data_IF_751216560697
#
_entry.id   IF_751216560697
#
_cell.length_a   1.000
_cell.length_b   1.000
_cell.length_c   1.000
_cell.angle_alpha   90.00
_cell.angle_beta   90.00
_cell.angle_gamma   90.00
#
_symmetry.space_group_name_H-M   'P 1'
#
loop_
_entity.id
_entity.type
_entity.pdbx_description
1 polymer ?
#
# COMPACT_ATOMS: atom_id res chain seq x y z
N UNK A 1 7.80 4.09 14.84
CA UNK A 1 8.05 2.58 15.09
C UNK A 1 7.57 2.43 13.32
N UNK A 2 8.39 1.34 13.33
CA UNK A 2 8.09 0.64 11.87
C UNK A 2 7.58 -0.86 11.64
N UNK A 3 6.55 -1.16 11.08
CA UNK A 3 6.07 -2.58 10.97
C UNK A 3 6.76 -3.57 10.54
N UNK A 4 8.22 -3.63 10.49
CA UNK A 4 9.10 -4.46 10.53
C UNK A 4 9.60 -4.65 11.99
N UNK A 5 9.36 -4.16 12.99
CA UNK A 5 9.65 -3.95 14.43
C UNK A 5 8.83 -4.20 15.35
N UNK A 6 7.54 -3.98 14.47
CA UNK A 6 6.65 -4.97 15.41
C UNK A 6 6.68 -6.40 16.30
N UNK A 7 6.33 -6.74 17.56
CA UNK A 7 6.47 -7.96 17.96
C UNK A 7 5.10 -8.17 18.58
N UNK A 8 5.28 -9.59 18.63
CA UNK A 8 3.71 -10.14 19.55
C UNK A 8 4.03 -9.80 21.04
N UNK A 9 2.39 -9.35 21.38
CA UNK A 9 2.38 -9.03 22.81
C UNK A 9 2.67 -7.44 23.15
N UNK A 10 3.18 -6.90 22.10
CA UNK A 10 3.06 -5.10 22.36
C UNK A 10 1.86 -4.37 22.21
N UNK A 11 1.89 -3.17 22.60
CA UNK A 11 0.99 -2.16 22.54
C UNK A 11 1.89 -1.01 21.85
N UNK A 12 1.37 -0.73 20.43
CA UNK A 12 2.45 0.22 19.74
C UNK A 12 1.72 1.09 19.11
N UNK A 13 2.28 2.36 18.87
CA UNK A 13 2.25 3.45 17.91
C UNK A 13 2.56 3.64 16.78
N UNK A 14 2.02 3.70 15.80
CA UNK A 14 2.75 3.83 14.27
C UNK A 14 2.22 4.51 13.27
N UNK A 15 2.83 5.03 12.70
CA UNK A 15 2.20 6.02 11.42
C UNK A 15 2.23 5.42 10.60
N UNK A 16 1.02 5.02 9.94
CA UNK A 16 1.09 3.86 8.05
C UNK A 16 0.06 4.44 7.79
N UNK A 17 0.14 3.95 6.01
CA UNK A 17 -0.56 4.35 5.03
C UNK A 17 -1.76 3.02 5.14
N UNK A 18 -3.33 3.33 4.93
CA UNK A 18 -4.22 2.60 4.88
C UNK A 18 -4.17 2.27 3.48
N UNK A 19 -4.10 0.77 2.77
CA UNK A 19 -3.49 0.20 1.34
C UNK A 19 -5.52 -0.32 1.28
N UNK A 20 -5.84 -0.93 2.16
CA UNK A 20 -6.99 -1.59 1.93
C UNK A 20 -8.35 -1.66 3.37
N UNK A 21 -9.49 -1.15 2.76
CA UNK A 21 -9.75 -0.70 3.82
C UNK A 21 -11.14 -1.74 3.63
N UNK A 22 -11.90 -2.44 4.66
CA UNK A 22 -13.08 -3.17 4.42
C UNK A 22 -13.86 -3.52 5.61
N UNK A 23 -15.59 -2.79 5.69
CA UNK A 23 -16.30 -3.55 6.75
C UNK A 23 -16.89 -4.58 6.44
N UNK A 24 -16.78 -5.36 7.61
CA UNK A 24 -17.27 -7.23 7.51
C UNK A 24 -18.08 -7.45 8.62
N UNK A 25 -18.83 -8.40 8.74
CA UNK A 25 -19.37 -8.91 9.79
C UNK A 25 -18.78 -10.19 10.42
N UNK A 26 -18.67 -10.57 11.86
CA UNK A 26 -18.91 -11.60 12.37
C UNK A 26 -19.86 -12.66 12.29
N UNK A 27 -19.43 -13.83 12.32
CA UNK A 27 -20.82 -14.84 12.91
C UNK A 27 -22.00 -14.44 13.64
N UNK A 28 -21.59 -13.62 14.56
CA UNK A 28 -22.32 -13.13 15.88
C UNK A 28 -23.20 -12.03 15.04
N UNK A 29 -22.71 -11.44 13.68
CA UNK A 29 -23.46 -10.19 13.29
C UNK A 29 -22.44 -8.57 14.53
N UNK A 30 -21.55 -8.92 14.19
CA UNK A 30 -21.15 -7.55 15.36
C UNK A 30 -20.30 -6.92 13.82
N UNK A 31 -20.14 -6.04 13.32
CA UNK A 31 -19.39 -5.63 12.43
C UNK A 31 -17.91 -5.08 12.76
N UNK A 32 -16.89 -5.13 11.97
CA UNK A 32 -15.75 -4.41 12.10
C UNK A 32 -14.24 -4.41 11.04
N UNK A 33 -13.87 -3.37 10.98
CA UNK A 33 -13.38 -2.81 10.11
C UNK A 33 -11.74 -4.02 10.01
N UNK A 34 -11.49 -4.21 8.38
CA UNK A 34 -10.17 -5.02 8.21
C UNK A 34 -10.25 -4.39 7.15
N UNK A 35 -8.25 -4.01 7.90
CA UNK A 35 -6.99 -2.87 7.39
C UNK A 35 -5.88 -3.48 6.98
N UNK A 36 -5.57 -3.58 5.74
CA UNK A 36 -4.18 -3.46 5.57
C UNK A 36 -3.48 -2.30 5.85
N UNK A 37 -2.61 -2.29 6.40
CA UNK A 37 -1.58 -1.10 6.76
C UNK A 37 -0.17 -1.31 6.39
N UNK A 38 0.33 -0.20 5.83
CA UNK A 38 1.84 -0.21 5.20
C UNK A 38 2.39 0.65 5.51
N UNK A 39 3.42 0.34 5.45
CA UNK A 39 5.16 1.78 5.69
C UNK A 39 6.00 1.01 4.89
N UNK A 40 7.37 1.77 4.94
CA UNK A 40 8.29 1.69 4.08
C UNK A 40 8.93 0.17 4.16
N UNK A 41 8.63 -0.33 5.34
CA UNK A 41 9.33 -1.59 6.05
C UNK A 41 8.55 -2.60 5.72
N UNK A 42 7.08 -2.40 5.55
CA UNK A 42 6.23 -3.56 5.18
C UNK A 42 5.03 -3.64 5.39
N UNK A 43 4.36 -4.24 5.42
CA UNK A 43 2.50 -4.56 5.65
C UNK A 43 2.21 -5.51 6.73
N UNK A 44 1.25 -4.94 7.58
CA UNK A 44 0.31 -5.67 8.46
C UNK A 44 -1.29 -5.71 8.57
N UNK A 45 -1.79 -6.69 8.85
CA UNK A 45 -3.32 -6.58 8.77
C UNK A 45 -3.30 -6.63 9.95
N UNK A 46 -4.83 -5.30 10.46
CA UNK A 46 -4.98 -4.42 11.19
C UNK A 46 -6.76 -5.04 11.21
N UNK A 47 -7.13 -5.11 12.62
CA UNK A 47 -8.49 -5.45 12.50
C UNK A 47 -8.92 -4.01 13.71
N UNK A 48 -10.37 -3.28 13.54
CA UNK A 48 -10.62 -2.12 14.66
C UNK A 48 -12.35 -3.08 14.78
N UNK A 49 -12.13 -3.45 16.26
CA UNK A 49 -13.83 -3.74 16.87
C UNK A 49 -14.24 -3.17 17.44
N UNK A 50 -14.20 -1.49 17.84
CA UNK A 50 -14.73 -0.74 18.63
C UNK A 50 -15.11 0.51 17.49
N UNK A 51 -15.61 1.12 17.78
CA UNK A 51 -16.18 2.15 17.42
C UNK A 51 -16.14 2.48 16.07
N UNK A 52 -16.60 1.18 15.19
CA UNK A 52 -16.70 1.23 13.61
C UNK A 52 -17.11 1.98 12.83
N UNK A 53 -18.73 2.32 13.36
CA UNK A 53 -19.36 3.58 12.28
C UNK A 53 -18.64 4.60 12.47
N UNK A 54 -17.97 5.32 13.78
CA UNK A 54 -17.12 6.43 13.69
C UNK A 54 -16.32 6.59 13.08
N UNK A 55 -15.31 5.43 12.86
CA UNK A 55 -14.04 5.30 12.09
C UNK A 55 -14.32 5.34 10.67
N UNK A 56 -15.29 4.39 10.48
CA UNK A 56 -15.30 3.91 9.28
C UNK A 56 -15.56 5.91 8.48
N UNK A 57 -15.96 6.82 9.01
CA UNK A 57 -16.50 8.00 7.89
C UNK A 57 -15.27 8.43 8.38
N UNK A 58 -14.20 8.48 8.95
CA UNK A 58 -13.11 9.31 9.40
C UNK A 58 -12.06 8.88 8.43
N UNK A 59 -11.51 7.95 7.50
CA UNK A 59 -10.39 7.72 6.71
C UNK A 59 -11.10 6.87 5.67
N UNK A 60 -9.93 7.17 4.44
CA UNK A 60 -10.50 6.06 3.08
C UNK A 60 -8.82 5.59 2.84
N UNK A 61 -9.14 4.78 1.67
CA UNK A 61 -8.02 3.63 1.44
C UNK A 61 -7.43 5.17 1.00
N UNK A 62 -5.89 4.69 0.71
CA UNK A 62 -4.88 6.15 0.97
C UNK A 62 -4.42 7.05 1.49
N UNK A 63 -5.14 6.74 2.74
CA UNK A 63 -4.59 8.28 3.45
C UNK A 63 -3.51 7.48 5.17
N UNK A 64 -2.91 8.52 5.25
CA UNK A 64 -2.59 7.89 6.24
C UNK A 64 -3.34 8.70 7.95
N UNK A 65 -2.43 7.31 8.62
CA UNK A 65 -3.31 7.50 9.85
C UNK A 65 -1.70 7.12 10.74
N UNK A 66 -2.12 7.83 12.38
CA UNK A 66 -1.83 7.13 13.29
C UNK A 66 -2.79 6.12 14.31
N UNK A 67 -1.96 4.85 14.09
CA UNK A 67 -2.31 3.90 15.05
C UNK A 67 -2.33 3.92 16.51
N UNK A 68 -2.70 3.26 17.29
CA UNK A 68 -2.45 3.11 18.44
C UNK A 68 -3.29 1.73 18.67
N UNK A 69 -2.66 0.66 19.06
CA UNK A 69 -3.07 -1.19 19.33
C UNK A 69 -2.07 -1.97 19.75
N UNK A 70 -2.78 -3.54 19.80
CA UNK A 70 -1.62 -4.35 20.37
C UNK A 70 -1.44 -5.58 19.34
N UNK A 71 -0.38 -6.19 19.08
CA UNK A 71 -0.13 -6.25 18.22
C UNK A 71 0.02 -8.32 18.64
N UNK A 72 -1.18 -8.94 18.01
CA UNK A 72 -1.25 -10.33 18.72
C UNK A 72 -0.93 -11.12 17.03
N UNK A 73 -0.78 -12.31 17.69
CA UNK A 73 -0.01 -13.50 16.32
C UNK A 73 -1.69 -14.33 16.32
N UNK A 74 -2.18 -13.96 14.95
CA UNK A 74 -3.18 -15.01 14.45
C UNK A 74 -2.62 -16.03 13.15
N UNK A 75 -3.01 -17.15 13.50
CA UNK A 75 -2.59 -18.19 12.03
C UNK A 75 -1.16 -17.97 12.00
N UNK A 76 0.04 -18.16 12.86
CA UNK A 76 1.01 -17.68 12.24
C UNK A 76 1.50 -16.23 11.84
N UNK A 77 1.04 -15.25 11.83
CA UNK A 77 0.69 -13.92 10.92
C UNK A 77 0.90 -13.20 12.20
N UNK A 78 1.52 -11.90 12.33
CA UNK A 78 0.90 -10.47 13.04
C UNK A 78 -0.29 -10.08 12.41
N UNK A 79 -1.01 -9.74 13.29
CA UNK A 79 -2.26 -9.20 13.33
C UNK A 79 -2.05 -7.65 13.95
N UNK A 80 -2.72 -6.27 14.09
CA UNK A 80 -3.01 -5.21 15.16
C UNK A 80 -4.22 -5.24 15.30
N UNK A 81 -4.93 -5.25 16.72
CA UNK A 81 -5.77 -5.11 17.12
C UNK A 81 -6.30 -3.66 17.59
N UNK A 82 -6.29 -2.98 16.50
CA UNK A 82 -6.28 -1.36 16.52
C UNK A 82 -7.30 -0.69 18.17
N UNK A 83 -6.67 0.10 18.46
CA UNK A 83 -7.43 0.75 19.63
C UNK A 83 -7.75 2.15 19.59
N UNK A 84 -7.35 2.84 18.78
CA UNK A 84 -7.32 3.96 18.36
C UNK A 84 -6.79 4.88 16.83
N UNK A 85 -7.83 5.19 16.10
CA UNK A 85 -7.07 5.68 14.95
C UNK A 85 -7.83 6.87 14.66
N UNK A 86 -6.78 7.66 14.17
CA UNK A 86 -6.49 9.00 13.99
C UNK A 86 -5.51 9.26 12.77
N UNK A 87 -6.78 10.17 11.53
CA UNK A 87 -5.75 10.76 10.57
C UNK A 87 -4.65 11.53 11.12
N UNK A 88 -3.29 11.39 10.24
CA UNK A 88 -2.30 11.52 10.35
C UNK A 88 -1.69 12.63 9.18
N UNK A 89 -1.36 14.11 9.24
CA UNK A 89 -1.09 15.19 8.69
C UNK A 89 0.67 14.31 7.99
N UNK A 90 0.93 13.69 7.28
CA UNK A 90 1.63 12.87 6.66
C UNK A 90 1.63 12.49 5.35
N UNK A 91 2.02 12.74 4.44
CA UNK A 91 2.16 12.19 2.75
C UNK A 91 1.92 10.72 2.90
N UNK A 92 0.77 10.48 2.40
CA UNK A 92 0.76 8.88 2.00
C UNK A 92 2.01 8.31 1.32
N UNK A 93 2.26 8.93 0.54
CA UNK A 93 3.09 8.22 -0.64
C UNK A 93 4.57 8.31 0.31
N UNK A 94 5.09 8.83 1.10
CA UNK A 94 6.34 8.71 1.96
C UNK A 94 6.14 7.42 2.48
N UNK A 95 4.67 7.08 2.94
CA UNK A 95 4.64 5.30 3.79
C UNK A 95 4.16 4.38 2.88
N UNK A 96 4.28 4.29 1.79
CA UNK A 96 4.50 3.25 0.77
C UNK A 96 6.03 2.73 0.55
N UNK A 97 5.33 1.13 0.77
CA UNK A 97 7.15 0.42 0.50
C UNK A 97 7.19 0.92 -0.96
N UNK A 98 8.30 1.54 -1.12
CA UNK A 98 9.29 1.71 -2.30
C UNK A 98 9.84 0.71 -2.39
N UNK A 99 10.31 0.41 -4.14
CA UNK A 99 11.14 -0.28 -4.72
C UNK A 99 12.67 -0.24 -4.09
N UNK A 100 13.23 -1.50 -2.96
CA UNK A 100 14.29 -1.01 -2.58
C UNK A 100 16.10 -0.77 -3.88
N UNK A 101 15.24 -0.37 -4.97
CA UNK A 101 15.81 -0.60 -5.74
C UNK A 101 16.06 0.74 -6.30
N UNK A 102 17.67 1.09 -6.30
CA UNK A 102 17.88 3.10 -6.91
C UNK A 102 16.97 2.99 -8.42
N UNK A 103 16.48 4.31 -8.09
CA UNK A 103 15.85 4.47 -9.82
C UNK A 103 16.59 4.91 -11.02
N UNK A 104 17.96 4.76 -10.60
CA UNK A 104 19.13 5.14 -11.97
C UNK A 104 19.18 3.74 -12.13
N UNK A 105 19.31 3.21 -11.17
CA UNK A 105 19.63 1.55 -11.79
C UNK A 105 18.81 0.77 -12.51
N UNK A 106 17.37 0.86 -12.26
CA UNK A 106 16.18 0.77 -12.52
C UNK A 106 15.65 0.88 -14.14
N UNK A 107 16.31 2.70 -14.53
CA UNK A 107 16.48 3.22 -15.74
C UNK A 107 17.58 2.83 -16.32
N UNK A 108 18.93 2.20 -15.97
CA UNK A 108 19.82 1.57 -16.72
C UNK A 108 19.07 0.24 -16.92
N UNK A 109 18.70 -0.42 -16.33
CA UNK A 109 18.12 -1.72 -16.60
C UNK A 109 17.25 -1.56 -17.94
N UNK A 110 16.53 -0.73 -17.54
CA UNK A 110 15.58 -0.19 -18.51
C UNK A 110 16.33 -0.04 -19.88
N UNK A 111 16.87 0.43 -20.19
CA UNK A 111 17.59 1.09 -21.46
C UNK A 111 18.89 -0.28 -21.67
N UNK A 112 19.36 -0.79 -20.85
CA UNK A 112 19.64 -2.24 -21.29
C UNK A 112 18.67 -3.17 -22.35
N UNK A 113 17.89 -3.65 -22.14
CA UNK A 113 16.77 -4.24 -22.02
C UNK A 113 16.10 -3.75 -23.72
N UNK A 114 16.01 -2.07 -24.03
CA UNK A 114 15.66 -1.56 -24.80
C UNK A 114 16.80 -1.82 -26.27
N UNK A 115 18.27 -2.03 -25.59
CA UNK A 115 19.15 -1.96 -26.24
C UNK A 115 19.41 -3.79 -27.10
N UNK A 116 18.96 -4.36 -26.40
CA UNK A 116 18.71 -5.83 -26.96
C UNK A 116 18.03 -5.96 -28.22
N UNK A 117 16.95 -4.85 -28.05
CA UNK A 117 15.94 -5.13 -29.33
C UNK A 117 16.70 -5.13 -30.40
N UNK A 118 15.84 -6.62 -31.18
CA UNK A 118 16.85 -6.47 -32.76
C UNK A 118 16.43 -5.94 -33.60
N UNK A 119 14.97 -5.57 -33.74
CA UNK A 119 14.55 -5.01 -34.87
C UNK A 119 14.61 -3.25 -34.53
N UNK A 120 15.10 -2.64 -35.60
CA UNK A 120 15.37 -1.15 -35.07
C UNK A 120 14.14 -0.33 -35.47
N UNK A 121 13.22 -0.97 -35.77
CA UNK A 121 11.61 -0.21 -35.72
C UNK A 121 10.84 -0.36 -34.57
N UNK A 122 11.09 -1.71 -33.77
CA UNK A 122 10.49 -1.74 -32.64
C UNK A 122 11.40 -0.81 -31.97
N UNK A 123 12.62 -0.80 -31.42
CA UNK A 123 13.46 -0.12 -30.57
C UNK A 123 12.92 0.93 -31.08
N UNK A 124 13.35 1.52 -31.84
CA UNK A 124 12.77 3.30 -32.25
C UNK A 124 11.29 3.45 -31.32
N UNK A 125 10.09 2.62 -31.54
CA UNK A 125 8.41 2.53 -31.00
C UNK A 125 9.19 2.83 -29.59
N UNK A 126 9.81 1.60 -28.99
CA UNK A 126 9.56 1.50 -27.35
C UNK A 126 10.42 3.03 -26.59
N UNK A 127 11.60 2.89 -26.97
CA UNK A 127 11.86 4.65 -26.66
C UNK A 127 11.67 5.42 -27.04
N UNK A 128 10.67 5.70 -27.82
CA UNK A 128 9.63 7.04 -27.99
C UNK A 128 8.52 6.73 -27.15
N UNK A 129 7.55 5.67 -26.57
CA UNK A 129 7.17 5.64 -25.21
C UNK A 129 8.11 5.07 -24.24
N UNK A 130 8.97 5.24 -23.82
CA UNK A 130 9.57 5.39 -22.19
C UNK A 130 9.87 7.11 -22.37
N UNK A 131 10.09 7.71 -23.19
CA UNK A 131 10.60 9.27 -23.52
C UNK A 131 9.20 10.08 -23.32
N UNK A 132 8.21 9.12 -23.28
CA UNK A 132 6.55 9.91 -22.57
C UNK A 132 6.49 9.73 -20.98
N UNK A 133 7.25 11.38 -20.59
CA UNK A 133 7.21 11.28 -19.30
C UNK A 133 5.71 11.19 -18.78
N UNK A 134 4.74 11.01 -18.68
CA UNK A 134 3.51 10.44 -18.21
C UNK A 134 3.77 9.12 -17.86
N UNK A 135 4.05 8.35 -18.80
CA UNK A 135 4.27 6.79 -18.34
C UNK A 135 5.41 6.89 -17.71
N UNK A 136 6.37 7.55 -17.59
CA UNK A 136 7.57 7.48 -16.50
C UNK A 136 7.46 7.83 -15.08
N UNK A 137 6.42 8.88 -14.40
CA UNK A 137 5.79 9.46 -14.04
C UNK A 137 4.86 9.04 -13.00
N UNK A 138 4.17 7.74 -13.39
CA UNK A 138 3.82 6.22 -12.76
C UNK A 138 4.67 6.05 -11.77
N UNK A 139 4.28 6.04 -10.07
CA UNK A 139 4.36 5.29 -9.17
C UNK A 139 4.23 3.85 -9.57
N UNK A 140 5.00 3.11 -10.18
CA UNK A 140 4.33 1.36 -9.94
C UNK A 140 3.91 1.03 -9.04
N UNK A 141 2.93 1.42 -8.56
CA UNK A 141 2.17 0.46 -8.31
C UNK A 141 1.37 -0.63 -7.98
N UNK A 142 1.82 -1.86 -8.39
CA UNK A 142 1.04 -3.16 -9.19
C UNK A 142 -0.61 -2.98 -9.01
N UNK A 143 -1.08 -2.34 -7.71
CA UNK A 143 -2.58 -2.11 -8.03
C UNK A 143 -3.73 -0.69 -8.57
N UNK A 144 -2.81 -0.22 -9.30
CA UNK A 144 -3.28 0.78 -10.22
C UNK A 144 -3.46 0.50 -11.73
N UNK A 145 -2.65 -0.59 -12.01
CA UNK A 145 -2.72 -1.00 -13.36
C UNK A 145 -3.94 -2.35 -13.53
N UNK A 146 -4.63 -2.66 -11.95
CA UNK A 146 -5.61 -3.24 -12.50
C UNK A 146 -6.78 -2.54 -12.56
N UNK A 147 -6.44 -1.24 -11.73
CA UNK A 147 -7.89 -0.12 -11.52
C UNK A 147 -8.70 0.21 -12.96
N UNK A 148 -6.82 0.63 -13.81
CA UNK A 148 -7.54 1.57 -14.87
C UNK A 148 -8.34 0.88 -16.13
N UNK A 149 -7.46 -0.83 -16.40
CA UNK A 149 -8.27 -1.71 -17.21
C UNK A 149 -10.37 -2.00 -17.00
N UNK A 150 -10.64 -2.01 -15.62
CA UNK A 150 -12.28 -2.33 -15.08
C UNK A 150 -13.19 -0.56 -15.93
N UNK A 151 -12.60 0.07 -15.91
CA UNK A 151 -13.80 1.34 -16.20
C UNK A 151 -13.93 1.28 -17.65
N UNK A 152 -13.31 0.54 -18.24
CA UNK A 152 -14.16 1.43 -19.47
C UNK A 152 -14.89 -0.27 -20.29
N UNK A 153 -15.51 -0.82 -19.72
CA UNK A 153 -16.79 -1.76 -20.00
C UNK A 153 -18.46 -1.81 -19.18
N UNK A 154 -18.65 -0.54 -19.29
CA UNK A 154 -20.10 -0.53 -18.91
C UNK A 154 -20.70 0.15 -20.01
#
# INVERSE_FOLDING_TARGET
MTIAELAEDRVVEAVVAVRTKRKLRTKAGAAYLALELVDPTGKIEARVWNDVELLDGRFVEGDAVRVLGRVEKFRDRLQLDVRSLEAADVDPASLTPSIRRDAEELVGFLEFLVAEISHPGLEATVRNVLADRELTAYPATPDEIGRASCRERV
#
